data_IF_159351447745
#
_entry.id   IF_159351447745
#
_cell.length_a   1.000
_cell.length_b   1.000
_cell.length_c   1.000
_cell.angle_alpha   90.00
_cell.angle_beta   90.00
_cell.angle_gamma   90.00
#
_symmetry.space_group_name_H-M   'P 1'
#
loop_
_entity.id
_entity.type
_entity.pdbx_description
1 polymer ?
#
# COMPACT_ATOMS: atom_id res chain seq x y z
N UNK A 1 1.42 3.47 -28.18
CA UNK A 1 -0.07 3.35 -27.54
C UNK A 1 0.32 2.62 -25.88
N UNK A 2 1.38 1.43 -25.86
CA UNK A 2 1.41 1.01 -25.07
C UNK A 2 2.26 1.54 -23.71
N UNK A 3 2.93 2.37 -24.54
CA UNK A 3 3.79 3.52 -23.33
C UNK A 3 2.93 4.70 -22.60
N UNK A 4 2.08 5.15 -23.36
CA UNK A 4 0.97 6.05 -22.66
C UNK A 4 -0.13 5.26 -21.88
N UNK A 5 -0.14 4.04 -22.03
CA UNK A 5 -0.82 3.43 -21.47
C UNK A 5 -0.67 3.03 -19.80
N UNK A 6 0.84 2.76 -20.26
CA UNK A 6 1.66 2.29 -18.48
C UNK A 6 2.04 3.49 -18.24
N UNK A 7 2.29 4.64 -18.69
CA UNK A 7 2.23 6.00 -17.47
C UNK A 7 1.26 6.32 -16.54
N UNK A 8 0.25 6.29 -17.87
CA UNK A 8 -1.11 6.50 -17.41
C UNK A 8 -1.24 5.81 -15.84
N UNK A 9 -1.49 4.05 -16.11
CA UNK A 9 -1.62 2.95 -15.42
C UNK A 9 -0.62 3.19 -13.76
N UNK A 10 0.75 3.18 -14.13
CA UNK A 10 1.60 3.44 -13.11
C UNK A 10 1.19 5.33 -12.02
N UNK A 11 0.30 6.06 -12.66
CA UNK A 11 0.34 7.30 -12.62
C UNK A 11 -1.21 6.71 -11.25
N UNK A 12 -2.00 6.42 -11.79
CA UNK A 12 -3.08 5.62 -11.27
C UNK A 12 -2.58 4.72 -10.05
N UNK A 13 -1.85 4.07 -10.18
CA UNK A 13 -1.46 3.15 -8.86
C UNK A 13 -0.94 3.69 -7.85
N UNK A 14 0.54 5.05 -8.36
CA UNK A 14 0.79 5.53 -7.18
C UNK A 14 -0.42 6.24 -6.50
N UNK A 15 -1.22 7.47 -7.56
CA UNK A 15 -2.25 8.05 -6.92
C UNK A 15 -3.30 7.08 -5.92
N UNK A 16 -3.99 6.08 -5.93
CA UNK A 16 -4.32 4.97 -5.35
C UNK A 16 -3.52 4.83 -3.90
N UNK A 17 -2.36 4.29 -3.92
CA UNK A 17 -1.24 3.87 -2.96
C UNK A 17 -0.87 4.91 -1.96
N UNK A 18 -0.86 6.46 -2.34
CA UNK A 18 -1.52 7.21 -1.94
C UNK A 18 -2.51 7.95 -1.11
N UNK A 19 -3.83 8.04 -1.66
CA UNK A 19 -4.76 7.95 -1.17
C UNK A 19 -5.04 7.15 0.14
N UNK A 20 -4.75 6.12 -0.48
CA UNK A 20 -5.31 4.74 0.61
C UNK A 20 -3.94 4.09 1.54
N UNK A 21 -3.07 4.94 1.44
CA UNK A 21 -1.67 4.81 2.34
C UNK A 21 -1.37 6.04 2.99
N UNK A 22 -1.58 7.15 3.12
CA UNK A 22 -1.21 8.24 3.85
C UNK A 22 -1.46 8.38 5.27
N UNK A 23 -2.63 7.41 5.68
CA UNK A 23 -2.39 6.84 7.43
C UNK A 23 -1.10 6.16 7.75
N UNK A 24 -1.16 4.90 7.01
CA UNK A 24 0.48 4.38 6.99
C UNK A 24 2.01 5.21 7.34
N UNK A 25 2.11 6.14 6.45
CA UNK A 25 2.94 6.98 6.69
C UNK A 25 2.92 7.64 8.09
N UNK A 26 1.74 8.18 8.22
CA UNK A 26 1.65 8.96 9.98
C UNK A 26 1.85 7.92 10.58
N UNK A 27 1.44 6.53 10.98
CA UNK A 27 1.75 5.84 12.23
C UNK A 27 2.91 5.36 11.82
N UNK A 28 4.01 5.48 11.17
CA UNK A 28 5.47 5.20 11.24
C UNK A 28 5.90 6.64 11.56
N UNK A 29 5.96 7.38 11.07
CA UNK A 29 6.33 8.86 11.70
C UNK A 29 5.80 8.83 12.97
N UNK A 30 5.01 8.51 13.63
CA UNK A 30 4.47 9.16 15.06
C UNK A 30 5.24 7.39 15.85
N UNK A 31 5.28 6.70 15.57
CA UNK A 31 6.44 5.22 15.97
C UNK A 31 7.37 5.85 16.08
N UNK A 32 8.29 6.32 15.09
CA UNK A 32 9.69 7.16 15.19
C UNK A 32 9.50 8.61 15.86
N UNK A 33 8.67 9.10 16.21
CA UNK A 33 8.52 10.16 16.57
C UNK A 33 9.49 10.88 17.85
N UNK A 34 10.04 9.40 18.71
CA UNK A 34 10.52 9.84 19.87
C UNK A 34 12.30 9.61 19.67
N UNK A 35 12.39 9.01 18.03
CA UNK A 35 13.72 8.34 18.21
C UNK A 35 15.04 9.94 18.01
N UNK A 36 16.49 9.76 18.29
CA UNK A 36 17.41 10.79 17.65
C UNK A 36 17.33 11.09 16.51
N UNK A 37 17.73 12.07 16.09
CA UNK A 37 17.47 13.00 14.76
C UNK A 37 18.39 11.83 13.44
N UNK A 38 19.19 11.09 14.16
CA UNK A 38 19.96 9.85 13.03
C UNK A 38 19.36 8.80 13.17
N UNK A 39 18.69 8.26 14.01
CA UNK A 39 17.84 6.99 14.19
C UNK A 39 16.61 7.28 13.63
N UNK A 40 15.42 8.24 13.61
CA UNK A 40 14.51 8.51 13.14
C UNK A 40 14.28 8.40 11.84
N UNK A 41 15.75 9.00 10.95
CA UNK A 41 15.55 8.57 9.37
C UNK A 41 15.66 7.16 9.46
N UNK A 42 16.60 6.66 9.38
CA UNK A 42 16.76 4.90 9.65
C UNK A 42 15.58 4.34 10.21
N UNK A 43 14.92 4.55 11.10
CA UNK A 43 13.35 4.06 11.69
C UNK A 43 12.22 4.44 10.76
N UNK A 44 12.49 5.47 9.95
CA UNK A 44 11.58 5.81 8.87
C UNK A 44 11.46 4.62 7.60
N UNK A 45 12.98 4.70 7.46
CA UNK A 45 13.22 4.43 6.33
C UNK A 45 12.92 2.88 6.11
N UNK A 46 13.43 2.62 7.23
CA UNK A 46 13.04 0.69 7.54
C UNK A 46 11.37 -0.02 7.79
N UNK A 47 10.94 1.23 8.42
CA UNK A 47 9.79 1.46 8.76
C UNK A 47 8.76 1.02 7.26
N UNK A 48 9.42 2.08 6.02
CA UNK A 48 8.96 2.35 4.93
C UNK A 48 8.88 1.16 3.90
N UNK A 49 9.80 0.84 4.67
CA UNK A 49 10.45 -0.54 3.44
C UNK A 49 9.86 -1.89 4.05
N UNK A 50 9.77 -2.07 5.23
CA UNK A 50 8.83 -2.85 5.79
C UNK A 50 7.58 -3.23 5.20
N UNK A 51 7.00 -1.71 5.29
CA UNK A 51 5.49 -1.59 5.15
C UNK A 51 4.86 -2.05 3.68
N UNK A 52 6.21 -1.18 2.81
CA UNK A 52 5.64 -1.29 1.33
C UNK A 52 6.42 -3.42 1.02
N UNK A 53 7.36 -3.81 1.97
CA UNK A 53 7.52 -5.55 1.33
C UNK A 53 6.18 -6.08 1.54
N UNK A 54 5.49 -5.66 3.04
CA UNK A 54 4.58 -6.52 2.94
C UNK A 54 3.11 -6.34 2.59
N UNK A 55 2.73 -4.67 2.17
CA UNK A 55 1.67 -4.53 1.41
C UNK A 55 1.58 -5.42 -0.25
N UNK A 56 2.90 -5.58 -0.22
CA UNK A 56 3.69 -6.44 -1.36
C UNK A 56 2.96 -7.55 -1.27
N UNK A 57 3.62 -8.58 -0.42
CA UNK A 57 3.28 -9.84 0.17
C UNK A 57 1.67 -10.05 0.33
N UNK A 58 0.84 -8.97 0.57
CA UNK A 58 -0.44 -9.33 1.15
C UNK A 58 -1.54 -8.86 -0.11
N UNK A 59 -0.94 -8.14 -1.25
CA UNK A 59 -1.66 -7.73 -2.20
C UNK A 59 -1.02 -9.51 -2.97
N UNK A 60 -0.07 -9.54 -3.36
CA UNK A 60 0.07 -11.45 -3.91
C UNK A 60 -1.02 -11.76 -3.40
N UNK A 61 -0.42 -12.40 -1.96
CA UNK A 61 -1.92 -13.32 -1.45
C UNK A 61 -3.16 -12.97 -1.73
N UNK A 62 -3.47 -11.56 -1.78
CA UNK A 62 -4.91 -11.10 -2.36
C UNK A 62 -5.43 -11.45 -3.74
N UNK A 63 -4.92 -11.26 -4.22
CA UNK A 63 -4.63 -11.12 -6.17
C UNK A 63 -4.77 -12.90 -6.35
N UNK A 64 -4.26 -13.75 -5.15
CA UNK A 64 -4.47 -15.33 -5.66
C UNK A 64 -5.65 -15.96 -5.28
N UNK A 65 -6.19 -15.41 -3.77
CA UNK A 65 -7.12 -15.58 -3.57
C UNK A 65 -8.39 -15.11 -4.37
N UNK A 66 -8.27 -14.12 -4.66
CA UNK A 66 -9.25 -13.27 -5.47
C UNK A 66 -9.69 -14.33 -7.04
N UNK A 67 -8.54 -14.51 -6.98
CA UNK A 67 -8.89 -15.78 -8.52
C UNK A 67 -10.31 -16.56 -8.08
N UNK A 68 -10.76 -16.45 -7.47
CA UNK A 68 -12.02 -17.69 -6.94
C UNK A 68 -12.80 -16.58 -6.96
N UNK A 69 -13.82 -17.09 -8.29
CA UNK A 69 -15.39 -15.80 -8.54
C UNK A 69 -15.76 -15.38 -7.61
N UNK A 70 -16.05 -16.60 -6.23
CA UNK A 70 -16.98 -16.04 -5.50
C UNK A 70 -16.02 -14.86 -3.98
N UNK A 71 -15.25 -15.13 -3.76
CA UNK A 71 -14.14 -14.53 -3.14
C UNK A 71 -14.00 -13.19 -3.80
N UNK A 72 -14.09 -13.28 -4.98
CA UNK A 72 -13.93 -12.17 -5.53
C UNK A 72 -14.86 -11.07 -5.98
N UNK A 73 -16.25 -11.00 -5.83
CA UNK A 73 -17.74 -10.73 -5.50
C UNK A 73 -17.69 -10.14 -3.94
N UNK A 74 -17.07 -11.19 -2.98
CA UNK A 74 -17.25 -10.59 -1.65
C UNK A 74 -16.42 -9.40 -1.16
N UNK A 75 -14.96 -10.02 -2.17
CA UNK A 75 -13.70 -8.72 -1.60
C UNK A 75 -14.27 -7.25 -2.36
N UNK A 76 -15.22 -7.57 -3.40
CA UNK A 76 -15.62 -6.15 -4.06
C UNK A 76 -16.42 -5.65 -3.26
N UNK A 77 -17.51 -6.06 -3.03
CA UNK A 77 -18.42 -5.53 -1.74
C UNK A 77 -17.99 -5.30 -0.65
N UNK A 78 -17.23 -5.94 0.30
CA UNK A 78 -16.00 -5.81 1.15
C UNK A 78 -15.65 -3.95 1.17
N UNK A 79 -14.56 -4.19 -0.24
CA UNK A 79 -13.96 -2.76 -0.66
C UNK A 79 -14.65 -1.80 -0.55
N UNK A 80 -16.25 -1.53 -1.05
CA UNK A 80 -17.28 -1.17 -0.98
C UNK A 80 -17.89 -0.30 0.50
N UNK A 81 -17.98 -1.42 1.17
CA UNK A 81 -17.93 -1.00 2.13
C UNK A 81 -16.92 -0.51 3.73
N UNK A 82 -15.81 -0.45 3.12
CA UNK A 82 -14.63 0.26 3.84
C UNK A 82 -14.16 1.21 3.52
N UNK A 83 -13.79 0.91 2.22
CA UNK A 83 -13.84 2.63 1.32
C UNK A 83 -14.38 3.56 1.30
#
# INVERSE_FOLDING_TARGET
MLDEALIVAILQIIAIDIILGGDNAIIIALACRNLPKRQKRLGILWGTAGAIILRCLLVFFASTLLTIPSLKLIGGLLLLWIG
#
